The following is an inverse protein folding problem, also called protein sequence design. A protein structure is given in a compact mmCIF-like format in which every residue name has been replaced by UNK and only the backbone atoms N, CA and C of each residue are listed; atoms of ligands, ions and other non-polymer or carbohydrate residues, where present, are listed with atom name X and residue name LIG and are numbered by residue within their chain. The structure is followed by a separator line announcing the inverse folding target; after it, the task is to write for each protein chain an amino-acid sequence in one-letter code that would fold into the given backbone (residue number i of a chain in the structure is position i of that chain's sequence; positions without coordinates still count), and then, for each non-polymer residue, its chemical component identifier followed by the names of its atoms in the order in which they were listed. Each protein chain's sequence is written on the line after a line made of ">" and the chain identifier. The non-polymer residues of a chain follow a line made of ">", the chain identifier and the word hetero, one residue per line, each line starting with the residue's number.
data_IF_952830218996
#
_entry.id   IF_952830218996
#
_cell.length_a   1.000
_cell.length_b   1.000
_cell.length_c   1.000
_cell.angle_alpha   90.00
_cell.angle_beta   90.00
_cell.angle_gamma   90.00
#
_symmetry.space_group_name_H-M   'P 1'
#
loop_
_entity.id
_entity.type
_entity.pdbx_description
1 polymer ?
#
# COMPACT_ATOMS: atom_id res chain seq x y z
N UNK A 1 -19.23 -2.29 -15.34
CA UNK A 1 -19.15 -3.92 -16.45
C UNK A 1 -17.83 -3.96 -17.04
N UNK A 2 -17.08 -4.89 -17.73
CA UNK A 2 -16.22 -5.31 -18.26
C UNK A 2 -16.23 -5.95 -19.78
N UNK A 3 -15.33 -5.52 -20.63
CA UNK A 3 -15.31 -6.11 -21.86
C UNK A 3 -14.00 -6.54 -22.36
N UNK A 4 -13.95 -7.84 -22.51
CA UNK A 4 -12.30 -8.40 -22.82
C UNK A 4 -12.40 -8.33 -24.12
N UNK A 5 -11.18 -7.80 -24.44
CA UNK A 5 -11.04 -7.68 -26.52
C UNK A 5 -9.84 -9.41 -26.29
N UNK A 6 -9.93 -9.71 -27.75
CA UNK A 6 -9.69 -10.95 -28.33
C UNK A 6 -7.86 -10.30 -28.58
N UNK A 7 -6.98 -11.04 -28.30
CA UNK A 7 -5.86 -11.08 -28.62
C UNK A 7 -5.80 -9.87 -29.79
N UNK A 8 -4.41 -9.47 -29.89
CA UNK A 8 -4.09 -8.47 -30.63
C UNK A 8 -5.36 -7.73 -31.76
N UNK A 9 -6.27 -7.11 -31.10
CA UNK A 9 -6.74 -6.42 -31.33
C UNK A 9 -5.62 -4.68 -32.38
N UNK A 10 -6.25 -4.39 -33.15
CA UNK A 10 -5.53 -3.75 -33.72
C UNK A 10 -5.72 -2.04 -32.82
N UNK A 11 -5.43 -0.86 -32.34
CA UNK A 11 -5.08 -0.12 -31.47
C UNK A 11 -6.29 0.87 -31.99
N UNK A 12 -6.34 1.45 -33.47
CA UNK A 12 -7.48 1.70 -34.49
C UNK A 12 -9.07 1.42 -34.00
N UNK A 13 -8.79 0.10 -33.72
CA UNK A 13 -10.07 -0.51 -33.64
C UNK A 13 -10.79 -0.78 -32.07
N UNK A 14 -9.56 -0.87 -31.54
CA UNK A 14 -9.66 -0.62 -30.01
C UNK A 14 -10.24 0.60 -29.67
N UNK A 15 -10.03 1.74 -30.23
CA UNK A 15 -10.30 3.26 -29.99
C UNK A 15 -11.22 3.66 -30.45
N UNK A 16 -11.46 3.29 -31.28
CA UNK A 16 -13.04 3.23 -32.00
C UNK A 16 -14.10 2.86 -30.92
N UNK A 17 -13.46 1.43 -30.66
CA UNK A 17 -14.88 1.10 -29.33
C UNK A 17 -14.48 1.89 -28.18
N UNK A 18 -13.92 2.17 -27.41
CA UNK A 18 -13.63 3.16 -26.22
C UNK A 18 -14.02 4.18 -26.54
N UNK A 19 -14.13 5.13 -27.69
CA UNK A 19 -14.62 6.44 -28.09
C UNK A 19 -16.33 6.45 -28.14
N UNK A 20 -17.19 5.25 -28.52
CA UNK A 20 -18.38 4.97 -29.09
C UNK A 20 -18.73 4.57 -27.68
N UNK A 21 -18.10 3.92 -26.44
CA UNK A 21 -18.57 3.45 -25.43
C UNK A 21 -18.29 4.84 -24.12
N UNK A 22 -17.55 5.73 -24.63
CA UNK A 22 -17.91 6.99 -24.18
C UNK A 22 -19.00 8.03 -24.46
N UNK A 23 -19.12 8.10 -25.59
CA UNK A 23 -20.20 8.94 -26.59
C UNK A 23 -21.52 8.18 -25.93
N UNK A 24 -21.51 7.05 -25.06
CA UNK A 24 -22.90 6.69 -24.57
C UNK A 24 -22.40 6.71 -22.58
N UNK A 25 -21.84 8.02 -22.72
CA UNK A 25 -21.41 8.62 -21.29
C UNK A 25 -21.36 8.02 -20.32
N UNK A 26 -20.22 6.70 -20.54
CA UNK A 26 -19.15 5.77 -19.60
C UNK A 26 -17.73 6.31 -19.57
N UNK A 27 -17.69 6.37 -18.51
CA UNK A 27 -15.56 6.25 -17.73
C UNK A 27 -15.21 4.91 -18.62
N UNK A 28 -14.33 4.99 -19.01
CA UNK A 28 -13.54 3.63 -19.85
C UNK A 28 -11.94 3.59 -19.59
N UNK A 29 -11.96 2.36 -18.75
CA UNK A 29 -10.57 2.67 -18.28
C UNK A 29 -9.65 1.25 -19.14
N UNK A 30 -9.03 1.51 -19.84
CA UNK A 30 -8.62 0.27 -20.36
C UNK A 30 -7.02 0.00 -19.75
N UNK A 31 -6.97 -1.15 -19.55
CA UNK A 31 -6.08 -1.84 -18.69
C UNK A 31 -5.27 -3.20 -20.11
N UNK A 32 -4.08 -2.33 -20.49
CA UNK A 32 -3.38 -3.40 -21.44
C UNK A 32 -2.14 -4.06 -20.74
N UNK A 33 -2.64 -5.61 -20.72
CA UNK A 33 -2.16 -6.32 -20.40
C UNK A 33 -1.19 -7.55 -21.30
N UNK A 34 -0.64 -8.06 -21.31
CA UNK A 34 0.58 -8.46 -21.91
C UNK A 34 -0.20 -9.61 -23.01
N UNK A 35 -1.10 -10.70 -22.44
CA UNK A 35 -1.99 -11.21 -22.92
C UNK A 35 -3.35 -10.77 -23.45
N UNK A 36 -3.87 -9.76 -23.07
CA UNK A 36 -5.36 -9.58 -22.77
C UNK A 36 -5.53 -7.90 -22.70
N UNK A 37 -6.44 -7.39 -23.06
CA UNK A 37 -6.96 -5.99 -22.92
C UNK A 37 -8.00 -5.86 -22.84
N UNK A 38 -8.44 -5.11 -21.54
CA UNK A 38 -9.95 -5.11 -20.47
C UNK A 38 -9.84 -4.16 -20.74
N UNK A 39 -11.25 -3.59 -20.94
CA UNK A 39 -11.91 -2.14 -21.21
C UNK A 39 -13.08 -2.40 -19.73
N UNK A 40 -12.63 -1.43 -18.68
CA UNK A 40 -13.85 -1.24 -17.26
C UNK A 40 -13.88 0.04 -17.50
N UNK A 41 -15.75 -0.50 -17.70
CA UNK A 41 -16.88 0.46 -17.91
C UNK A 41 -17.44 0.79 -16.55
N UNK A 42 -17.39 1.96 -16.25
CA UNK A 42 -17.94 2.69 -15.43
C UNK A 42 -19.04 4.04 -15.25
N UNK A 43 -20.05 3.57 -14.71
CA UNK A 43 -21.09 4.25 -14.81
C UNK A 43 -22.81 3.75 -15.18
N UNK A 44 -23.64 4.14 -15.91
CA UNK A 44 -25.01 3.67 -15.74
C UNK A 44 -24.89 2.63 -17.18
N UNK A 45 -24.11 1.10 -16.84
CA UNK A 45 -23.80 0.57 -17.81
C UNK A 45 -25.32 -0.07 -18.30
N UNK A 46 -26.76 0.15 -17.60
CA UNK A 46 -27.84 -0.59 -17.56
C UNK A 46 -28.56 -0.98 -19.05
N UNK A 47 -28.50 0.77 -19.68
CA UNK A 47 -28.56 0.60 -21.24
C UNK A 47 -28.13 0.01 -22.32
N UNK A 48 -27.04 -0.34 -22.05
CA UNK A 48 -25.76 -1.04 -22.59
C UNK A 48 -26.24 -2.90 -23.23
N UNK A 49 -26.54 -3.08 -24.50
CA UNK A 49 -27.07 -4.49 -24.94
C UNK A 49 -25.73 -5.33 -24.89
N UNK A 50 -25.61 -6.32 -23.92
CA UNK A 50 -24.64 -6.99 -24.13
C UNK A 50 -24.05 -8.14 -24.83
N UNK A 51 -25.54 -8.60 -25.90
CA UNK A 51 -25.35 -9.19 -27.09
C UNK A 51 -25.05 -8.32 -28.01
N UNK A 52 -24.95 -6.84 -28.12
CA UNK A 52 -24.57 -5.99 -29.10
C UNK A 52 -22.64 -6.33 -29.52
N UNK A 53 -22.37 -5.92 -27.83
CA UNK A 53 -20.83 -5.81 -27.79
C UNK A 53 -20.29 -7.01 -27.67
N UNK A 54 -20.91 -8.42 -27.28
CA UNK A 54 -20.56 -10.00 -27.46
C UNK A 54 -20.47 -9.85 -29.29
N UNK A 55 -21.57 -9.24 -29.55
CA UNK A 55 -21.26 -10.02 -31.39
C UNK A 55 -20.05 -8.89 -32.10
N UNK A 56 -19.61 -8.31 -31.52
CA UNK A 56 -18.43 -7.02 -31.98
C UNK A 56 -17.15 -7.98 -32.45
N UNK A 57 -16.87 -8.21 -33.47
CA UNK A 57 -15.07 -8.90 -33.80
C UNK A 57 -14.09 -9.07 -32.98
N UNK A 58 -14.10 -7.97 -32.39
CA UNK A 58 -12.72 -7.70 -31.72
C UNK A 58 -12.85 -7.81 -29.86
N UNK A 59 -14.68 -8.14 -29.70
CA UNK A 59 -14.92 -8.62 -28.42
C UNK A 59 -14.62 -10.36 -28.25
N UNK A 60 -14.17 -10.39 -27.01
CA UNK A 60 -13.84 -12.12 -26.69
C UNK A 60 -14.97 -12.30 -25.61
N UNK A 61 -15.02 -11.61 -24.60
CA UNK A 61 -16.66 -11.45 -24.24
C UNK A 61 -16.83 -10.68 -23.20
N UNK A 62 -18.00 -10.59 -22.62
CA UNK A 62 -18.69 -9.16 -21.77
C UNK A 62 -19.23 -9.78 -20.36
N UNK A 63 -18.85 -9.10 -19.43
CA UNK A 63 -19.17 -9.20 -17.85
C UNK A 63 -20.06 -8.21 -17.21
N UNK A 64 -20.93 -8.47 -16.28
CA UNK A 64 -21.12 -7.55 -15.34
C UNK A 64 -20.48 -7.67 -14.10
N UNK A 65 -19.84 -6.51 -13.80
CA UNK A 65 -19.40 -6.64 -11.99
C UNK A 65 -20.09 -6.04 -11.00
N UNK A 66 -20.63 -6.69 -10.33
CA UNK A 66 -21.31 -6.55 -9.42
C UNK A 66 -20.12 -5.57 -7.98
N UNK A 67 -19.53 -6.26 -7.79
CA UNK A 67 -18.45 -5.16 -6.89
C UNK A 67 -18.42 -4.02 -6.85
N UNK A 68 -18.67 -3.18 -5.50
CA UNK A 68 -18.67 -1.46 -5.89
C UNK A 68 -17.35 -1.16 -5.85
N UNK A 69 -16.24 -1.83 -5.80
CA UNK A 69 -15.22 -0.97 -6.52
C UNK A 69 -14.28 -1.45 -7.70
N UNK A 70 -14.28 -0.73 -8.60
CA UNK A 70 -14.27 -0.76 -10.14
C UNK A 70 -12.03 -0.54 -10.64
N UNK A 71 -11.87 0.47 -10.18
CA UNK A 71 -10.54 0.94 -10.46
C UNK A 71 -9.40 -0.27 -9.54
N UNK A 72 -9.66 -0.41 -8.50
CA UNK A 72 -8.60 -1.30 -7.90
C UNK A 72 -9.08 -3.11 -7.75
N UNK A 73 -9.76 -2.87 -8.71
CA UNK A 73 -10.35 -4.68 -9.09
C UNK A 73 -9.90 -5.19 -9.82
N UNK A 74 -9.12 -6.67 -9.65
CA UNK A 74 -8.60 -7.55 -10.21
C UNK A 74 -8.92 -8.14 -11.54
N UNK A 75 -10.70 -7.78 -11.60
CA UNK A 75 -11.57 -8.16 -12.66
C UNK A 75 -11.30 -6.86 -14.05
N UNK A 76 -11.11 -5.67 -13.55
CA UNK A 76 -10.38 -4.28 -14.62
C UNK A 76 -9.28 -4.54 -14.79
N UNK A 77 -8.30 -4.82 -14.14
CA UNK A 77 -7.22 -4.89 -14.08
C UNK A 77 -6.42 -6.33 -13.97
N UNK A 78 -6.39 -7.45 -14.38
CA UNK A 78 -6.07 -8.75 -14.58
C UNK A 78 -4.46 -8.88 -14.23
N UNK A 79 -3.32 -7.91 -14.56
CA UNK A 79 -1.99 -8.05 -13.84
C UNK A 79 -1.89 -7.34 -13.19
N UNK A 80 -0.60 -7.96 -11.88
CA UNK A 80 0.17 -7.25 -10.80
C UNK A 80 0.14 -5.46 -11.06
N UNK A 81 -0.48 -4.86 -10.31
CA UNK A 81 0.53 -3.35 -10.14
C UNK A 81 1.58 -3.57 -9.63
N UNK A 82 2.84 -2.49 -10.31
CA UNK A 82 3.83 -2.11 -9.51
C UNK A 82 4.33 -0.76 -9.50
N UNK A 83 3.99 -0.94 -7.91
CA UNK A 83 4.65 0.83 -7.99
C UNK A 83 6.04 0.79 -7.62
N UNK A 84 6.18 1.75 -8.36
CA UNK A 84 8.04 2.22 -8.54
C UNK A 84 7.81 3.72 -7.68
N UNK A 85 9.33 3.60 -6.83
CA UNK A 85 9.42 4.64 -5.95
C UNK A 85 11.02 4.40 -5.60
N UNK A 86 11.60 5.52 -6.34
CA UNK A 86 12.66 5.82 -7.00
C UNK A 86 13.34 4.48 -8.19
N UNK A 87 13.97 3.93 -7.61
CA UNK A 87 14.75 2.40 -7.84
C UNK A 87 14.11 1.11 -7.41
N UNK A 88 12.90 1.54 -6.52
CA UNK A 88 12.64 -0.10 -5.96
C UNK A 88 11.18 -0.29 -6.07
N UNK A 89 10.66 -1.32 -6.58
CA UNK A 89 9.47 -1.66 -7.37
C UNK A 89 8.80 -2.97 -6.30
N UNK A 90 7.35 -2.44 -5.71
CA UNK A 90 6.49 -3.01 -5.04
C UNK A 90 5.58 -3.69 -5.18
N UNK A 91 5.62 -4.89 -5.15
CA UNK A 91 4.50 -5.66 -6.56
C UNK A 91 4.77 -6.93 -7.32
N UNK A 92 4.28 -7.47 -8.09
CA UNK A 92 4.54 -7.97 -9.27
C UNK A 92 5.85 -9.01 -8.63
N UNK A 93 5.49 -9.43 -7.91
CA UNK A 93 7.06 -10.72 -7.26
C UNK A 93 7.87 -10.18 -6.16
N UNK A 94 8.03 -8.36 -6.75
CA UNK A 94 9.50 -7.98 -5.52
C UNK A 94 8.48 -7.84 -4.22
N UNK A 95 9.66 -7.90 -3.10
CA UNK A 95 8.83 -7.92 -1.80
C UNK A 95 10.25 -6.99 -1.12
N UNK A 96 9.55 -6.05 -0.62
CA UNK A 96 10.15 -5.22 0.02
C UNK A 96 9.98 -5.04 1.80
N UNK A 97 11.56 -4.73 2.20
CA UNK A 97 11.25 -4.55 3.78
C UNK A 97 11.50 -2.80 3.59
N UNK A 98 10.14 -2.29 4.50
CA UNK A 98 10.29 -0.74 5.29
C UNK A 98 10.06 -1.18 6.66
N UNK A 99 11.78 0.23 6.93
CA UNK A 99 12.06 0.09 8.20
C UNK A 99 12.70 0.94 9.16
N UNK A 100 12.29 1.11 10.33
CA UNK A 100 12.77 2.17 11.31
C UNK A 100 11.53 2.95 12.35
N UNK A 101 12.24 3.95 12.46
CA UNK A 101 11.48 3.78 13.67
C UNK A 101 10.30 4.60 13.82
N UNK A 102 9.02 4.28 14.81
CA UNK A 102 7.72 4.76 14.99
C UNK A 102 7.80 6.09 14.94
N UNK A 103 8.79 6.93 15.43
CA UNK A 103 8.80 8.16 15.34
C UNK A 103 9.74 8.46 15.53
N UNK A 104 10.56 10.20 14.92
CA UNK A 104 11.59 10.41 14.52
C UNK A 104 11.58 11.55 15.56
N UNK A 105 12.54 11.21 16.41
CA UNK A 105 12.81 11.94 17.34
C UNK A 105 14.26 12.88 17.77
N UNK A 106 15.33 12.11 16.72
CA UNK A 106 16.35 13.13 16.42
C UNK A 106 17.33 13.18 15.69
N UNK A 107 18.18 13.55 14.83
CA UNK A 107 19.08 13.43 14.29
C UNK A 107 19.91 12.05 14.16
N UNK A 108 20.55 12.39 15.42
CA UNK A 108 21.70 10.73 15.64
C UNK A 108 20.66 9.99 15.83
N UNK A 109 19.11 10.00 16.06
CA UNK A 109 18.77 8.40 16.29
C UNK A 109 18.00 8.08 14.59
N UNK A 110 18.05 8.94 13.94
CA UNK A 110 17.51 8.56 12.67
C UNK A 110 18.01 8.26 11.67
N UNK A 111 19.21 9.24 11.77
CA UNK A 111 20.34 8.62 10.59
C UNK A 111 20.93 7.56 11.40
N UNK A 112 21.25 7.07 12.67
CA UNK A 112 21.82 5.78 13.35
C UNK A 112 20.75 5.02 12.26
N UNK A 113 19.75 4.91 12.93
CA UNK A 113 18.57 3.64 12.67
C UNK A 113 18.61 3.56 10.79
N UNK A 114 18.52 4.40 9.97
CA UNK A 114 18.29 4.74 8.81
C UNK A 114 19.73 3.82 8.37
N UNK A 115 20.83 3.95 8.28
CA UNK A 115 22.19 3.24 8.33
C UNK A 115 22.43 1.56 8.93
N UNK A 116 21.75 1.45 9.66
CA UNK A 116 21.67 -0.28 10.29
C UNK A 116 21.01 -0.54 9.47
N UNK A 117 19.38 -0.05 9.29
CA UNK A 117 18.54 -0.63 8.46
C UNK A 117 18.52 -0.80 6.88
N UNK A 118 19.42 -0.59 6.76
CA UNK A 118 20.27 -0.26 4.91
C UNK A 118 21.08 -1.15 4.67
N UNK A 119 22.57 -1.41 6.05
CA UNK A 119 22.96 -2.38 6.04
C UNK A 119 22.30 -3.84 5.91
N UNK A 120 21.26 -3.60 6.50
CA UNK A 120 20.76 -4.55 6.96
C UNK A 120 19.17 -5.52 6.12
N UNK A 121 19.40 -4.48 4.72
CA UNK A 121 18.63 -5.02 3.18
C UNK A 121 17.12 -4.10 3.39
N UNK A 122 16.82 -3.17 4.29
CA UNK A 122 15.60 -2.39 4.04
C UNK A 122 16.28 -1.91 3.08
N UNK A 123 15.16 -1.41 1.74
CA UNK A 123 14.86 -0.74 0.72
C UNK A 123 14.13 0.65 0.81
N UNK A 124 13.40 0.62 1.68
CA UNK A 124 12.74 1.95 2.46
C UNK A 124 13.06 2.54 4.07
N UNK A 125 13.47 3.96 3.92
CA UNK A 125 13.15 4.20 5.21
C UNK A 125 11.49 4.59 5.72
N UNK A 126 11.21 4.55 7.05
CA UNK A 126 9.88 4.88 8.01
C UNK A 126 10.31 5.17 8.77
N UNK A 127 9.29 6.73 9.15
CA UNK A 127 9.73 7.50 10.51
C UNK A 127 8.38 8.42 10.75
N UNK A 128 8.03 8.00 11.73
CA UNK A 128 6.67 9.21 12.14
C UNK A 128 7.10 10.85 12.65
N UNK A 129 6.90 11.83 11.49
CA UNK A 129 7.21 13.20 12.06
C UNK A 129 5.60 13.78 12.67
N UNK A 130 4.82 13.17 12.30
CA UNK A 130 3.30 13.28 13.16
C UNK A 130 2.76 12.52 13.72
N UNK A 131 2.21 12.46 15.07
CA UNK A 131 1.87 11.24 15.68
C UNK A 131 0.50 11.24 15.97
N UNK A 132 -0.39 10.80 15.28
CA UNK A 132 -2.07 10.31 15.81
C UNK A 132 -2.13 10.09 17.22
N UNK A 133 -1.82 10.18 18.42
CA UNK A 133 -1.80 10.26 19.71
C UNK A 133 -3.47 10.23 20.57
N UNK A 134 -3.86 8.96 20.71
CA UNK A 134 -5.31 9.23 22.34
C UNK A 134 -4.87 10.37 22.98
N UNK A 135 -4.00 10.40 23.66
CA UNK A 135 -3.63 11.24 24.84
C UNK A 135 -3.26 12.66 23.78
N UNK A 136 -3.85 13.55 24.30
CA UNK A 136 -2.87 14.82 24.07
C UNK A 136 -1.62 14.87 24.94
N UNK A 137 -1.17 14.70 25.66
CA UNK A 137 -0.47 14.81 26.46
C UNK A 137 0.73 13.75 26.24
N UNK A 138 0.64 12.96 24.94
CA UNK A 138 1.53 12.08 24.83
C UNK A 138 2.44 12.78 23.54
N UNK A 139 3.45 12.67 23.29
CA UNK A 139 4.46 12.77 22.36
C UNK A 139 3.68 13.03 21.15
N UNK A 140 3.52 14.18 20.29
CA UNK A 140 2.92 14.34 19.41
C UNK A 140 4.05 14.30 17.82
N UNK A 141 4.92 13.77 18.03
CA UNK A 141 6.17 14.29 17.06
C UNK A 141 6.59 15.57 16.63
N UNK A 142 7.60 15.36 16.03
CA UNK A 142 8.79 16.74 15.64
C UNK A 142 7.85 17.90 14.94
N UNK A 143 7.07 17.41 13.44
CA UNK A 143 6.03 17.91 12.96
C UNK A 143 6.91 17.80 11.83
N UNK A 144 6.96 19.67 11.10
CA UNK A 144 7.80 19.54 10.08
C UNK A 144 9.23 19.83 10.33
N UNK A 145 10.05 19.82 11.84
CA UNK A 145 11.48 19.34 12.11
C UNK A 145 11.38 17.50 11.80
N UNK A 146 10.40 17.16 11.59
CA UNK A 146 10.52 15.65 11.92
C UNK A 146 10.30 15.05 10.44
N UNK A 147 10.12 16.00 9.32
CA UNK A 147 10.30 15.59 7.58
C UNK A 147 11.26 15.95 7.94
N UNK A 148 11.97 17.16 7.82
CA UNK A 148 13.53 17.51 7.52
C UNK A 148 14.95 16.54 7.95
N UNK A 149 14.46 16.30 8.98
CA UNK A 149 15.26 14.79 9.95
C UNK A 149 15.35 13.67 9.09
N UNK A 150 13.76 13.22 8.57
CA UNK A 150 13.76 12.22 7.22
C UNK A 150 14.68 12.17 6.32
N UNK A 151 14.64 13.99 5.79
CA UNK A 151 15.38 14.22 4.37
C UNK A 151 16.45 14.10 4.84
N UNK A 152 17.59 14.59 5.59
CA UNK A 152 18.78 13.77 6.30
C UNK A 152 19.25 12.96 6.29
N UNK A 153 18.63 12.31 6.84
CA UNK A 153 18.57 10.52 6.78
C UNK A 153 18.28 9.76 5.69
N UNK A 154 17.50 10.28 4.46
CA UNK A 154 17.97 9.81 3.18
C UNK A 154 18.86 10.65 2.43
N UNK A 155 19.26 11.66 2.48
CA UNK A 155 20.72 11.99 2.08
C UNK A 155 21.86 11.17 2.19
N UNK A 156 21.71 10.88 3.61
CA UNK A 156 22.64 9.95 4.13
C UNK A 156 23.15 9.09 3.72
N UNK A 157 21.72 7.88 3.36
CA UNK A 157 21.36 6.54 3.01
C UNK A 157 21.18 6.49 1.58
N UNK A 158 20.32 7.44 1.03
CA UNK A 158 19.83 7.34 -0.39
C UNK A 158 18.71 5.99 -0.03
N UNK A 159 17.78 6.14 0.95
CA UNK A 159 16.64 4.75 1.20
C UNK A 159 15.24 6.18 0.82
N UNK A 160 14.96 5.66 0.19
CA UNK A 160 13.28 6.61 -0.20
C UNK A 160 12.46 6.63 1.38
N UNK A 161 12.08 7.47 1.58
CA UNK A 161 10.98 7.72 2.90
C UNK A 161 9.64 7.96 2.86
N UNK A 162 8.84 6.98 4.12
CA UNK A 162 7.37 6.47 3.89
C UNK A 162 7.31 7.38 5.18
N UNK A 163 6.74 8.11 5.28
CA UNK A 163 6.06 9.04 6.37
C UNK A 163 4.30 9.06 6.41
N UNK A 164 3.60 9.20 7.46
CA UNK A 164 2.44 9.46 7.49
C UNK A 164 1.95 11.02 7.19
N UNK A 165 0.83 11.18 6.39
CA UNK A 165 0.51 12.56 6.25
C UNK A 165 -1.17 12.25 7.45
N UNK A 166 -1.16 13.07 8.39
CA UNK A 166 -2.75 13.36 9.12
C UNK A 166 -3.38 14.26 8.69
N UNK A 167 -2.95 15.35 7.89
CA UNK A 167 -3.81 16.31 7.54
C UNK A 167 -3.45 16.94 6.27
N UNK A 168 -4.49 17.00 5.38
CA UNK A 168 -4.35 18.20 4.05
C UNK A 168 -3.11 19.09 3.96
N UNK A 169 -3.06 19.62 5.01
CA UNK A 169 -2.93 21.48 5.22
C UNK A 169 -1.14 21.08 5.53
N UNK A 170 -0.79 19.73 5.75
CA UNK A 170 0.80 19.69 5.41
C UNK A 170 1.39 18.91 4.84
N UNK A 171 0.20 19.02 3.79
CA UNK A 171 0.89 18.26 2.21
C UNK A 171 2.18 19.18 1.82
N UNK A 172 2.43 20.16 1.36
CA UNK A 172 3.39 21.38 1.40
C UNK A 172 4.71 20.73 1.83
N UNK A 173 4.57 20.18 3.17
CA UNK A 173 5.94 19.80 3.65
C UNK A 173 6.26 18.47 2.93
N UNK A 174 5.52 17.64 2.32
CA UNK A 174 5.88 16.52 2.44
C UNK A 174 6.48 16.45 0.48
N UNK A 175 7.24 17.70 0.17
CA UNK A 175 7.50 17.21 -1.42
C UNK A 175 8.51 16.35 -1.70
N UNK A 176 9.65 16.47 -0.54
CA UNK A 176 11.02 15.39 -1.01
C UNK A 176 10.21 13.86 -0.20
N UNK A 177 9.13 14.04 0.40
CA UNK A 177 8.80 12.55 1.08
C UNK A 177 8.34 11.62 -0.72
N UNK A 178 8.73 10.02 -0.57
CA UNK A 178 8.70 9.32 -1.59
C UNK A 178 7.43 8.55 -1.66
N UNK A 179 6.69 7.75 -0.59
CA UNK A 179 5.78 7.39 0.14
C UNK A 179 5.12 8.16 0.88
N UNK A 180 3.75 8.69 0.72
CA UNK A 180 2.72 9.03 1.99
C UNK A 180 2.18 7.62 2.02
N UNK A 181 2.30 7.61 3.90
CA UNK A 181 1.67 6.64 4.68
C UNK A 181 -0.41 7.24 4.79
N UNK A 182 -1.21 6.70 4.30
CA UNK A 182 -2.35 6.94 5.29
C UNK A 182 -2.67 6.09 5.95
N UNK A 183 -2.13 6.72 7.72
CA UNK A 183 -2.66 5.97 9.06
C UNK A 183 -3.83 5.04 9.03
N UNK A 184 -4.17 4.15 9.78
CA UNK A 184 -5.59 3.38 9.97
C UNK A 184 -6.68 4.37 10.99
N UNK A 185 -6.41 5.56 11.05
CA UNK A 185 -7.52 5.76 11.64
C UNK A 185 -7.47 6.97 10.56
N UNK A 186 -7.44 7.38 9.51
CA UNK A 186 -7.78 8.17 8.24
C UNK A 186 -8.11 7.30 7.41
N UNK A 187 -7.93 6.03 7.25
CA UNK A 187 -8.57 5.29 6.13
C UNK A 187 -9.74 5.38 5.37
N UNK A 188 -11.25 5.54 6.50
CA UNK A 188 -12.44 6.04 6.14
C UNK A 188 -12.44 7.92 5.97
N UNK A 189 -11.55 8.10 5.90
CA UNK A 189 -11.13 9.97 5.80
C UNK A 189 -11.16 10.59 4.32
N UNK A 190 -12.21 10.40 3.73
CA UNK A 190 -12.80 10.20 2.36
C UNK A 190 -12.18 11.76 1.39
N UNK A 191 -12.61 12.65 2.52
CA UNK A 191 -12.18 13.86 1.84
C UNK A 191 -10.51 13.91 1.48
N UNK A 192 -9.69 13.42 2.86
CA UNK A 192 -7.98 13.24 2.39
C UNK A 192 -7.47 12.59 1.56
N UNK A 193 -8.56 11.64 1.15
CA UNK A 193 -8.31 10.19 0.36
C UNK A 193 -8.52 10.99 -0.83
N UNK A 194 -9.75 11.74 -1.33
CA UNK A 194 -9.59 12.35 -2.38
C UNK A 194 -8.57 12.97 -3.28
N UNK A 195 -7.91 13.85 -1.75
CA UNK A 195 -6.99 14.60 -2.43
C UNK A 195 -5.82 14.28 -2.67
N UNK A 196 -6.02 12.92 -1.80
CA UNK A 196 -4.55 11.90 -2.69
C UNK A 196 -4.61 11.52 -3.47
N UNK A 197 -5.79 11.13 -4.40
CA UNK A 197 -5.87 11.37 -5.85
C UNK A 197 -5.35 11.96 -6.64
N UNK A 198 -5.17 13.37 -6.42
CA UNK A 198 -4.50 14.38 -6.87
C UNK A 198 -2.91 14.45 -7.31
N UNK A 199 -2.65 13.90 -5.97
CA UNK A 199 -1.00 14.15 -5.52
C UNK A 199 -0.43 12.53 -6.51
N UNK A 200 0.76 12.84 -7.42
CA UNK A 200 1.64 11.76 -8.26
C UNK A 200 2.32 11.28 -6.96
N UNK A 201 2.41 10.67 -5.91
CA UNK A 201 3.12 10.17 -5.19
C UNK A 201 2.13 8.93 -4.90
N UNK A 202 3.42 7.27 -4.81
CA UNK A 202 2.35 6.32 -4.11
C UNK A 202 1.99 6.50 -2.81
N UNK A 203 0.88 6.29 -2.43
CA UNK A 203 0.29 6.32 -1.16
C UNK A 203 -0.25 4.44 -0.50
N UNK A 204 1.11 4.35 0.51
CA UNK A 204 0.69 3.59 1.77
C UNK A 204 -0.71 3.66 2.57
N UNK A 205 -1.53 2.68 2.50
CA UNK A 205 -3.07 2.81 2.78
C UNK A 205 -3.25 1.38 3.92
N UNK A 206 -3.06 2.36 5.31
CA UNK A 206 -3.14 1.17 5.99
C UNK A 206 -4.59 0.77 6.49
N UNK A 207 -4.72 -0.73 6.57
CA UNK A 207 -6.20 -1.08 7.12
C UNK A 207 -6.77 -0.57 8.47
N UNK A 208 -7.59 0.11 8.68
CA UNK A 208 -8.69 0.72 9.79
C UNK A 208 -8.54 -0.56 10.69
N UNK A 209 -8.89 0.18 11.75
CA UNK A 209 -8.86 -0.87 12.76
C UNK A 209 -10.01 -1.80 13.71
N UNK A 210 -10.73 -1.87 12.86
CA UNK A 210 -12.56 -2.58 12.43
C UNK A 210 -12.76 -2.89 11.31
N UNK A 211 -12.44 -2.48 10.67
CA UNK A 211 -12.50 -2.35 8.74
C UNK A 211 -12.51 -4.22 8.20
N UNK A 212 -13.32 -3.95 7.22
CA UNK A 212 -13.33 -5.32 6.72
C UNK A 212 -12.33 -4.98 4.92
N UNK A 213 -12.18 -6.20 4.37
CA UNK A 213 -11.02 -5.47 3.10
C UNK A 213 -12.33 -5.25 2.30
N UNK A 214 -13.23 -5.21 2.52
CA UNK A 214 -14.59 -4.24 1.31
C UNK A 214 -13.91 -3.28 1.83
N UNK A 215 -14.22 -2.64 2.67
CA UNK A 215 -13.85 -0.71 3.24
C UNK A 215 -12.66 -0.53 2.76
N UNK A 216 -11.40 -1.68 2.98
CA UNK A 216 -9.98 -1.14 2.97
C UNK A 216 -10.28 -0.87 0.94
N UNK A 217 -10.69 -1.91 0.47
CA UNK A 217 -10.67 -1.63 -1.18
C UNK A 217 -11.35 -0.66 -1.53
N UNK A 218 -12.75 -0.33 -0.94
CA UNK A 218 -13.56 1.26 -1.51
C UNK A 218 -12.59 2.42 -0.64
N UNK A 219 -11.64 2.18 0.12
CA UNK A 219 -10.70 3.33 0.10
C UNK A 219 -9.66 3.47 -0.79
N UNK A 220 -9.19 2.36 -1.03
CA UNK A 220 -8.12 2.47 -1.93
C UNK A 220 -8.85 3.36 -3.10
N UNK A 221 -10.63 2.70 -4.05
CA UNK A 221 -10.76 2.94 -4.89
C UNK A 221 -11.07 4.73 -4.88
N UNK A 222 -11.36 5.36 -4.01
CA UNK A 222 -11.51 6.57 -3.45
C UNK A 222 -10.54 7.29 -4.01
N UNK A 223 -8.75 6.81 -3.76
CA UNK A 223 -7.55 7.35 -4.16
C UNK A 223 -7.53 7.00 -5.40
N UNK A 224 -7.62 6.21 -6.14
CA UNK A 224 -7.58 5.59 -7.69
C UNK A 224 -8.74 6.52 -8.67
N UNK A 225 -10.02 6.88 -8.35
CA UNK A 225 -10.95 6.88 -8.88
C UNK A 225 -10.43 8.33 -8.82
N UNK A 226 -10.11 9.24 -8.19
CA UNK A 226 -9.42 10.85 -8.02
C UNK A 226 -8.36 10.65 -8.51
N UNK A 227 -7.37 9.77 -9.48
CA UNK A 227 -6.43 9.93 -10.52
C UNK A 227 -5.32 9.69 -9.79
N UNK A 228 -4.93 8.76 -8.89
CA UNK A 228 -3.86 8.04 -8.46
C UNK A 228 -3.62 6.77 -8.45
N UNK A 229 -3.47 6.05 -9.56
CA UNK A 229 -3.17 4.47 -9.28
C UNK A 229 -2.16 3.77 -8.62
N UNK A 230 -1.15 4.68 -8.27
CA UNK A 230 -0.04 4.33 -7.21
C UNK A 230 -0.33 4.36 -5.62
N UNK A 231 -1.08 3.23 -5.69
CA UNK A 231 -1.65 2.58 -4.30
C UNK A 231 -1.02 1.23 -3.44
N UNK A 232 -0.67 1.08 -2.42
CA UNK A 232 0.17 0.28 -1.81
C UNK A 232 -0.84 -0.35 -0.58
N UNK A 233 -1.46 -1.56 -1.00
CA UNK A 233 -2.00 -2.00 0.74
C UNK A 233 -1.50 -2.12 1.51
N UNK A 234 -2.05 -2.08 2.92
CA UNK A 234 -1.28 -2.67 4.28
C UNK A 234 -1.98 -2.87 5.29
N UNK A 235 -2.02 -4.44 5.57
CA UNK A 235 -2.55 -5.15 6.46
C UNK A 235 -1.90 -4.96 7.62
N UNK A 236 -2.29 -4.75 8.67
CA UNK A 236 -1.71 -4.28 10.11
C UNK A 236 -2.44 -4.52 11.80
N UNK A 237 -3.53 -5.57 10.86
CA UNK A 237 -4.24 -6.43 12.06
C UNK A 237 -5.16 -5.29 12.35
N UNK A 238 -6.33 -6.34 13.16
CA UNK A 238 -7.75 -5.34 13.27
C UNK A 238 -7.88 -5.97 14.81
N UNK A 239 -9.13 -5.00 15.59
CA UNK A 239 -9.31 -5.21 16.76
C UNK A 239 -10.70 -6.77 16.96
N UNK A 240 -10.14 -7.41 17.38
CA UNK A 240 -11.11 -8.77 18.11
C UNK A 240 -11.44 -8.75 19.88
N UNK A 241 -12.00 -9.81 19.68
CA UNK A 241 -12.30 -10.35 20.93
C UNK A 241 -11.09 -10.41 22.01
N UNK A 242 -10.06 -11.07 21.34
CA UNK A 242 -8.94 -11.61 21.75
C UNK A 242 -7.86 -10.21 22.76
N UNK A 243 -7.40 -10.35 23.76
CA UNK A 243 -6.65 -9.19 23.95
C UNK A 243 -5.33 -9.18 24.62
N UNK A 244 -4.54 -10.40 24.45
CA UNK A 244 -3.15 -11.09 24.21
C UNK A 244 -2.23 -9.92 23.33
N UNK A 245 -2.93 -9.91 22.37
CA UNK A 245 -2.23 -8.74 21.36
C UNK A 245 -2.75 -7.17 21.18
N UNK A 246 -2.47 -6.42 21.08
CA UNK A 246 -2.59 -5.22 20.19
C UNK A 246 -4.03 -5.32 19.33
N UNK A 247 -3.58 -5.78 18.24
CA UNK A 247 -4.76 -6.08 17.22
C UNK A 247 -3.99 -8.11 17.05
N UNK A 248 -5.14 -8.28 15.89
CA UNK A 248 -5.14 -9.93 15.32
C UNK A 248 -4.87 -9.59 13.93
N UNK A 249 -3.12 -10.17 14.10
CA UNK A 249 -2.51 -10.13 12.57
C UNK A 249 -3.50 -10.76 11.66
N UNK A 250 -4.34 -10.17 10.45
CA UNK A 250 -4.99 -10.83 9.87
C UNK A 250 -4.74 -11.69 7.91
N UNK A 251 -3.20 -12.54 8.35
CA UNK A 251 -2.67 -13.10 7.28
C UNK A 251 -3.10 -13.51 5.84
N UNK A 252 -4.79 -14.28 6.43
CA UNK A 252 -5.56 -14.63 5.71
C UNK A 252 -5.95 -13.46 4.58
N UNK A 253 -5.68 -12.19 4.93
CA UNK A 253 -6.05 -10.93 3.80
C UNK A 253 -5.10 -10.46 3.16
N UNK A 254 -4.00 -11.07 3.15
CA UNK A 254 -3.35 -10.83 2.21
C UNK A 254 -3.63 -11.98 0.52
N UNK A 255 -3.93 -13.18 0.40
CA UNK A 255 -3.68 -13.84 -0.29
C UNK A 255 -5.40 -13.60 -0.58
N UNK A 256 -6.18 -13.28 0.17
CA UNK A 256 -7.34 -12.58 -0.09
C UNK A 256 -7.44 -11.15 -1.00
N UNK A 257 -6.69 -10.49 -1.21
CA UNK A 257 -6.16 -8.96 -1.34
C UNK A 257 -6.20 -9.15 -2.54
N UNK A 258 -4.99 -10.36 -2.82
CA UNK A 258 -4.57 -10.48 -4.45
C UNK A 258 -5.56 -10.92 -5.18
N UNK A 259 -6.94 -12.17 -4.64
CA UNK A 259 -7.75 -12.52 -5.48
C UNK A 259 -8.47 -11.24 -6.37
N UNK A 260 -8.68 -10.40 -4.99
CA UNK A 260 -9.70 -9.32 -5.27
C UNK A 260 -9.32 -8.16 -6.06
N UNK A 261 -7.90 -7.52 -5.94
CA UNK A 261 -7.32 -6.79 -6.27
C UNK A 261 -6.14 -6.85 -7.20
N UNK A 262 -5.59 -5.85 -7.65
CA UNK A 262 -4.24 -5.92 -8.51
C UNK A 262 -3.05 -5.13 -7.49
N UNK A 263 -3.28 -4.47 -6.74
CA UNK A 263 -2.61 -3.70 -5.66
C UNK A 263 -1.87 -4.50 -4.79
N UNK A 264 -0.50 -4.11 -4.92
CA UNK A 264 0.49 -4.61 -3.90
C UNK A 264 0.22 -4.50 -2.62
N UNK A 265 0.45 -5.49 -1.78
CA UNK A 265 -0.19 -6.09 -0.06
C UNK A 265 1.23 -5.96 0.88
N UNK A 266 1.16 -5.14 1.56
CA UNK A 266 2.11 -5.28 2.32
C UNK A 266 2.14 -5.62 3.85
N UNK A 267 2.59 -5.68 5.13
CA UNK A 267 2.00 -6.28 6.12
C UNK A 267 3.10 -5.93 7.03
N UNK A 268 2.26 -5.26 8.09
CA UNK A 268 2.60 -4.04 9.53
C UNK A 268 2.65 -5.20 10.71
N UNK A 269 3.23 -5.90 11.02
CA UNK A 269 3.45 -7.22 12.19
C UNK A 269 3.88 -6.21 13.73
N UNK A 270 4.45 -4.84 13.60
CA UNK A 270 5.19 -4.66 14.56
C UNK A 270 3.68 -4.00 15.04
N UNK A 271 2.12 -2.68 13.99
CA UNK A 271 1.38 -2.37 14.88
C UNK A 271 0.28 -3.66 14.66
N UNK A 272 0.65 -4.55 14.44
CA UNK A 272 -0.27 -5.76 14.95
C UNK A 272 -0.60 -6.03 16.05
N UNK A 273 0.79 -6.80 16.64
CA UNK A 273 0.87 -7.60 17.49
C UNK A 273 0.85 -6.39 18.95
N UNK A 274 2.04 -5.23 18.94
CA UNK A 274 2.25 -4.64 19.50
C UNK A 274 3.05 -4.91 20.71
N UNK A 275 4.14 -6.47 20.49
CA UNK A 275 5.06 -7.29 21.40
C UNK A 275 6.10 -7.09 20.94
N UNK A 276 7.19 -6.48 20.90
CA UNK A 276 8.54 -7.04 20.15
C UNK A 276 8.71 -8.40 19.84
N UNK A 277 8.63 -9.53 20.55
CA UNK A 277 8.87 -10.71 20.24
C UNK A 277 7.93 -11.66 19.54
N UNK A 278 6.68 -10.62 19.15
CA UNK A 278 5.97 -11.08 18.07
C UNK A 278 6.77 -10.79 17.05
N UNK A 279 7.43 -9.75 16.36
CA UNK A 279 7.16 -9.14 15.46
C UNK A 279 8.15 -9.92 14.08
N UNK A 280 9.31 -10.60 15.04
CA UNK A 280 9.56 -11.66 14.27
C UNK A 280 9.21 -12.60 13.52
N UNK A 281 8.47 -13.74 14.36
CA UNK A 281 8.05 -14.59 13.23
C UNK A 281 6.40 -14.42 12.72
N UNK A 282 6.28 -13.08 12.70
CA UNK A 282 4.89 -12.41 12.21
C UNK A 282 5.25 -11.70 10.78
N UNK A 283 6.65 -11.36 10.69
CA UNK A 283 7.49 -10.75 9.60
C UNK A 283 7.46 -11.85 8.96
N UNK A 284 8.30 -13.20 9.19
CA UNK A 284 8.28 -14.37 8.30
C UNK A 284 6.76 -14.82 7.64
N UNK A 285 6.11 -14.80 9.02
CA UNK A 285 4.63 -15.47 8.19
C UNK A 285 4.30 -14.74 6.76
N UNK A 286 4.32 -13.03 7.00
CA UNK A 286 4.04 -12.45 6.04
C UNK A 286 4.66 -12.99 4.82
N UNK A 287 5.83 -13.13 4.69
CA UNK A 287 6.68 -13.19 4.36
C UNK A 287 6.52 -14.65 3.12
N UNK A 288 6.33 -15.58 3.83
CA UNK A 288 5.71 -16.88 3.37
C UNK A 288 4.05 -17.16 2.63
N UNK A 289 3.52 -16.44 3.00
CA UNK A 289 1.93 -16.12 2.77
C UNK A 289 1.78 -15.23 1.56
N UNK A 290 2.43 -14.81 0.91
CA UNK A 290 3.18 -13.84 -0.21
C UNK A 290 2.49 -12.28 -0.21
N UNK A 291 2.89 -11.91 1.29
CA UNK A 291 2.90 -10.85 0.69
C UNK A 291 4.09 -10.17 -0.11
N UNK A 292 3.48 -8.97 -0.57
CA UNK A 292 4.63 -7.88 -1.28
C UNK A 292 5.74 -7.11 -0.43
N UNK A 293 5.33 -7.22 0.51
CA UNK A 293 6.57 -6.32 1.67
C UNK A 293 6.33 -6.75 2.67
N UNK A 294 6.67 -5.96 3.66
CA UNK A 294 6.76 -5.69 5.16
C UNK A 294 6.96 -4.60 5.81
N UNK A 295 6.50 -4.06 6.79
CA UNK A 295 6.87 -2.83 7.18
C UNK A 295 7.27 -2.39 8.69
N UNK A 296 8.06 -2.58 9.44
CA UNK A 296 8.32 -2.82 10.69
C UNK A 296 9.40 -1.84 11.37
N UNK A 297 8.77 -1.71 12.71
CA UNK A 297 9.46 -0.54 13.40
C UNK A 297 10.85 -1.32 14.26
N UNK A 298 11.88 -0.35 13.69
CA UNK A 298 13.37 -0.31 14.37
C UNK A 298 13.68 1.15 15.25
N UNK A 299 14.41 0.79 16.41
CA UNK A 299 14.81 1.49 17.20
C UNK A 299 16.37 1.58 17.62
N UNK A 300 16.70 2.36 17.56
CA UNK A 300 18.43 2.46 18.32
C UNK A 300 18.72 2.06 19.71
N UNK A 301 17.25 2.14 20.48
CA UNK A 301 17.26 2.36 21.83
C UNK A 301 16.15 1.92 22.24
N UNK A 302 14.98 0.86 21.81
CA UNK A 302 13.39 0.96 21.97
C UNK A 302 13.08 1.51 23.69
N UNK A 303 13.53 0.74 24.52
CA UNK A 303 13.59 1.21 25.73
C UNK A 303 12.84 2.40 26.39
N UNK A 304 14.02 3.30 25.72
CA UNK A 304 13.68 5.14 25.98
C UNK A 304 12.96 5.69 24.99
N UNK A 305 12.22 4.88 23.94
CA UNK A 305 11.66 5.22 22.36
C UNK A 305 10.25 6.17 23.55
N UNK A 306 9.90 7.18 22.42
CA UNK A 306 8.96 7.90 23.25
C UNK A 306 7.70 7.58 22.76
N UNK A 307 7.90 6.97 21.20
CA UNK A 307 6.78 6.29 21.06
C UNK A 307 6.97 4.70 20.85
N UNK A 308 5.97 3.55 20.65
CA UNK A 308 6.01 2.62 20.75
C UNK A 308 7.29 1.38 20.78
N UNK A 309 7.73 2.00 21.98
CA UNK A 309 9.28 1.21 22.22
C UNK A 309 9.00 -0.43 22.11
N UNK A 310 7.47 -0.81 22.81
CA UNK A 310 7.86 -1.91 23.52
C UNK A 310 7.14 -3.25 22.39
N UNK A 311 7.16 -2.39 21.07
CA UNK A 311 6.81 -3.33 19.72
C UNK A 311 7.96 -3.28 18.58
N UNK A 312 8.85 -2.04 19.01
CA UNK A 312 10.06 -2.11 18.21
C UNK A 312 11.08 -2.94 18.46
N UNK A 313 11.75 -2.92 17.30
CA UNK A 313 13.10 -3.95 16.99
C UNK A 313 14.04 -3.43 17.16
N UNK A 314 15.24 -3.81 18.31
CA UNK A 314 16.33 -3.04 18.29
C UNK A 314 17.22 -3.18 16.59
N UNK A 315 18.31 -2.46 15.87
CA UNK A 315 19.18 -3.00 14.45
C UNK A 315 19.28 -4.22 14.51
N UNK A 316 20.03 -4.96 15.65
CA UNK A 316 20.62 -6.20 15.40
C UNK A 316 19.65 -7.34 15.21
N UNK A 317 18.27 -7.22 15.82
CA UNK A 317 16.88 -7.83 15.49
C UNK A 317 16.08 -7.66 14.29
N UNK A 318 16.19 -6.28 14.14
CA UNK A 318 16.01 -6.29 12.41
C UNK A 318 16.87 -6.86 11.34
N UNK A 319 17.89 -6.66 11.81
CA UNK A 319 19.32 -7.26 10.22
C UNK A 319 19.05 -9.10 10.43
N UNK A 320 18.60 -9.52 11.90
CA UNK A 320 18.71 -11.43 11.58
C UNK A 320 17.12 -11.51 11.17
N UNK A 321 16.03 -10.51 11.09
CA UNK A 321 14.92 -11.01 10.82
C UNK A 321 15.09 -10.74 8.86
N UNK A 322 15.76 -10.12 8.50
CA UNK A 322 15.94 -9.65 7.41
C UNK A 322 16.56 -10.75 6.67
N UNK A 323 17.64 -11.46 7.25
CA UNK A 323 18.15 -12.26 6.93
C UNK A 323 17.44 -13.36 6.83
N UNK A 324 16.55 -13.85 7.79
CA UNK A 324 15.18 -14.99 7.41
C UNK A 324 14.49 -15.04 6.78
N UNK A 325 13.79 -13.68 6.27
CA UNK A 325 12.65 -13.07 5.30
C UNK A 325 13.81 -13.44 4.01
N UNK A 326 14.90 -12.87 4.09
CA UNK A 326 15.05 -13.75 2.57
C UNK A 326 15.23 -14.99 2.08
N UNK A 327 15.51 -16.08 3.21
CA UNK A 327 15.55 -17.05 3.14
C UNK A 327 13.90 -17.79 3.13
N UNK A 328 13.15 -17.27 3.90
CA UNK A 328 11.62 -17.92 3.78
C UNK A 328 11.13 -17.62 2.23
N UNK A 329 11.37 -16.31 1.60
CA UNK A 329 11.51 -16.27 0.21
C UNK A 329 11.34 -16.79 -0.66
N UNK A 330 13.14 -17.20 -0.66
CA UNK A 330 14.04 -18.15 -1.37
C UNK A 330 12.70 -19.80 -1.62
N UNK A 331 12.66 -19.92 -0.39
CA UNK A 331 11.49 -21.54 0.04
C UNK A 331 10.63 -21.11 -0.55
N UNK A 332 9.71 -20.25 -0.87
CA UNK A 332 8.36 -19.86 -1.10
C UNK A 332 8.53 -20.05 -2.96
N UNK A 333 9.63 -19.72 -3.25
CA UNK A 333 9.23 -19.27 -4.87
C UNK A 333 10.01 -20.25 -5.50
N UNK A 334 10.16 -21.32 -4.70
CA UNK A 334 10.50 -22.71 -5.54
C UNK A 334 9.61 -23.65 -5.17
#
# INVERSE_FOLDING_TARGET
>A
MIVVLKHNVPEEKRNQLINWLKAQGLDVHPSLGEYQTVLGLVGDTSRLDMSLLESLEIVDSVKRVTDPFKCCNRKFHPDDTVVQVGDVRIGGGNFVMIAGPCSVESEEQIVYVAKAVKAAGAQLLRGGAFKPRTSPYDFQGLHEQGIRLLEIAKQETGLPIVTELMNIKHLPLFENVDVIQIGARNMQNYDLLKEMGSVKKPILLKRGLANTLKELLMSAEYIMASGNDNVILCERGIRTFDDYTRNTLDLAAVPMLHELSHLPVIVDPSHSTGINRLVPPMTLAAAACGADGVIVEVHNDPIHALCDGAQSLTCEQFAEVARKVRAVRKAVAE
#
